data_IF_502965443351
#
_entry.id   IF_502965443351
#
_cell.length_a   1.000
_cell.length_b   1.000
_cell.length_c   1.000
_cell.angle_alpha   90.00
_cell.angle_beta   90.00
_cell.angle_gamma   90.00
#
_symmetry.space_group_name_H-M   'P 1'
#
loop_
_entity.id
_entity.type
_entity.pdbx_description
1 polymer ?
#
# COMPACT_ATOMS: atom_id res chain seq x y z
N UNK A 1 -12.06 -12.91 -12.25
CA UNK A 1 -12.92 -14.36 -11.48
C UNK A 1 -11.48 -15.22 -11.22
N UNK A 2 -11.43 -16.02 -9.83
CA UNK A 2 -10.56 -16.64 -9.18
C UNK A 2 -11.08 -18.22 -9.43
N UNK A 3 -9.85 -19.12 -9.24
CA UNK A 3 -10.47 -20.51 -8.80
C UNK A 3 -9.28 -21.09 -7.70
N UNK A 4 -9.88 -21.73 -6.21
CA UNK A 4 -9.22 -22.58 -6.19
C UNK A 4 -8.18 -23.69 -6.24
N UNK A 5 -7.33 -24.13 -5.82
CA UNK A 5 -6.34 -25.48 -6.78
C UNK A 5 -6.08 -25.98 -5.39
N UNK A 6 -6.33 -27.15 -5.62
CA UNK A 6 -5.82 -27.78 -4.38
C UNK A 6 -4.74 -28.93 -4.92
N UNK A 7 -4.86 -29.30 -6.13
CA UNK A 7 -4.15 -30.44 -7.11
C UNK A 7 -3.56 -30.28 -8.20
N UNK A 8 -2.68 -30.79 -8.90
CA UNK A 8 -1.65 -30.69 -9.87
C UNK A 8 -3.07 -30.71 -10.87
N UNK A 9 -3.79 -31.33 -11.20
CA UNK A 9 -5.24 -30.85 -12.44
C UNK A 9 -5.55 -30.16 -12.67
N UNK A 10 -5.96 -29.69 -11.22
CA UNK A 10 -7.08 -28.30 -11.10
C UNK A 10 -6.25 -27.67 -11.80
N UNK A 11 -5.02 -27.36 -11.21
CA UNK A 11 -4.03 -26.51 -11.41
C UNK A 11 -4.22 -26.15 -12.96
N UNK A 12 -3.77 -27.13 -14.21
CA UNK A 12 -3.46 -27.18 -15.42
C UNK A 12 -4.67 -26.95 -15.89
N UNK A 13 -6.23 -27.08 -15.16
CA UNK A 13 -7.50 -26.76 -15.51
C UNK A 13 -7.68 -24.84 -15.94
N UNK A 14 -7.08 -24.61 -14.40
CA UNK A 14 -7.02 -23.13 -13.71
C UNK A 14 -6.03 -22.44 -15.02
N UNK A 15 -5.15 -22.14 -15.15
CA UNK A 15 -4.28 -22.32 -16.27
C UNK A 15 -4.28 -21.99 -17.41
N UNK A 16 -5.32 -22.58 -18.04
CA UNK A 16 -5.91 -22.83 -19.37
C UNK A 16 -6.99 -22.17 -19.32
N UNK A 17 -7.60 -22.02 -18.52
CA UNK A 17 -9.06 -21.14 -18.57
C UNK A 17 -8.50 -19.66 -17.82
N UNK A 18 -7.84 -19.77 -17.62
CA UNK A 18 -7.14 -17.71 -16.75
C UNK A 18 -6.35 -17.84 -18.20
N UNK A 19 -5.28 -18.00 -18.77
CA UNK A 19 -4.30 -17.62 -19.98
C UNK A 19 -3.53 -16.80 -19.29
N UNK A 20 -2.22 -16.54 -19.94
CA UNK A 20 -1.12 -15.63 -19.58
C UNK A 20 -1.64 -14.19 -19.72
N UNK A 21 -1.32 -13.24 -19.01
CA UNK A 21 -0.17 -13.47 -17.31
C UNK A 21 -1.24 -14.08 -16.24
N UNK A 22 -0.68 -15.00 -16.35
CA UNK A 22 -0.70 -15.85 -15.19
C UNK A 22 -0.47 -15.70 -13.77
N UNK A 23 -1.61 -15.17 -12.99
CA UNK A 23 -1.74 -14.52 -11.79
C UNK A 23 -2.09 -15.77 -10.85
N UNK A 24 -0.81 -16.35 -9.92
CA UNK A 24 -0.67 -17.58 -8.84
C UNK A 24 -0.45 -17.07 -7.69
N UNK A 25 -1.57 -17.24 -6.47
CA UNK A 25 -1.63 -16.65 -5.20
C UNK A 25 -1.19 -18.31 -4.44
N UNK A 26 -0.99 -17.84 -3.11
CA UNK A 26 -0.91 -19.01 -2.07
C UNK A 26 -2.23 -18.67 -1.48
N UNK A 27 -2.82 -19.51 -0.59
CA UNK A 27 -3.90 -19.05 -0.22
C UNK A 27 -3.26 -19.72 1.36
N UNK A 28 -2.82 -18.27 1.65
CA UNK A 28 -2.65 -17.54 3.04
C UNK A 28 -1.17 -17.10 3.31
N UNK A 29 -0.95 -16.62 4.64
CA UNK A 29 -0.11 -15.40 4.95
C UNK A 29 1.36 -16.14 4.91
N UNK A 30 1.68 -15.51 3.42
CA UNK A 30 3.15 -15.62 2.64
C UNK A 30 4.11 -14.08 2.49
N UNK A 31 3.53 -13.15 3.58
CA UNK A 31 4.04 -11.52 3.93
C UNK A 31 4.49 -10.80 2.11
N UNK A 32 4.02 -11.31 1.20
CA UNK A 32 4.08 -10.68 -0.05
C UNK A 32 4.77 -11.82 -0.90
N UNK A 33 5.17 -12.63 -0.85
CA UNK A 33 6.20 -13.72 -1.58
C UNK A 33 5.30 -14.67 -1.67
N UNK A 34 4.13 -15.23 -1.66
CA UNK A 34 3.18 -16.21 -2.06
C UNK A 34 2.86 -15.55 -3.59
N UNK A 35 2.66 -14.58 -4.03
CA UNK A 35 2.02 -14.06 -5.31
C UNK A 35 3.05 -14.30 -6.41
N UNK A 36 2.73 -14.55 -7.78
CA UNK A 36 3.41 -14.36 -8.60
C UNK A 36 2.68 -14.38 -9.84
N UNK A 37 2.99 -13.02 -10.46
CA UNK A 37 2.28 -12.48 -11.82
C UNK A 37 3.71 -13.11 -12.88
N UNK A 38 3.13 -13.70 -14.06
CA UNK A 38 3.96 -13.97 -15.12
C UNK A 38 3.44 -14.69 -16.93
N UNK A 39 4.35 -14.60 -17.11
CA UNK A 39 3.87 -15.10 -18.97
C UNK A 39 4.41 -16.07 -19.29
N UNK A 40 5.06 -16.65 -18.22
CA UNK A 40 5.86 -17.93 -18.47
C UNK A 40 5.07 -19.38 -18.04
N UNK A 41 4.64 -19.62 -18.66
CA UNK A 41 3.49 -21.12 -17.56
C UNK A 41 4.05 -21.70 -17.19
N UNK A 42 5.45 -22.43 -17.25
CA UNK A 42 6.35 -23.13 -16.36
C UNK A 42 6.64 -22.81 -14.98
N UNK A 43 6.77 -21.17 -14.87
CA UNK A 43 7.28 -20.68 -13.83
C UNK A 43 5.87 -20.70 -13.12
N UNK A 44 4.51 -20.57 -13.66
CA UNK A 44 3.16 -20.27 -12.75
C UNK A 44 3.18 -21.84 -12.04
N UNK A 45 3.33 -22.74 -13.11
CA UNK A 45 3.37 -24.24 -12.68
C UNK A 45 4.19 -24.65 -11.15
N UNK A 46 5.77 -24.07 -11.69
CA UNK A 46 6.81 -24.56 -10.20
C UNK A 46 6.16 -24.11 -9.35
N UNK A 47 5.85 -22.08 -9.51
CA UNK A 47 5.17 -21.80 -8.29
C UNK A 47 3.99 -22.12 -7.33
N UNK A 48 3.30 -22.73 -8.32
CA UNK A 48 1.92 -23.23 -7.75
C UNK A 48 2.01 -24.35 -6.76
N UNK A 49 3.47 -25.26 -7.58
CA UNK A 49 3.52 -26.78 -7.08
C UNK A 49 3.82 -26.60 -5.64
N UNK A 50 5.00 -25.50 -5.28
CA UNK A 50 5.84 -25.51 -4.00
C UNK A 50 4.64 -25.16 -2.82
N UNK A 51 3.65 -24.12 -3.10
CA UNK A 51 2.91 -23.71 -2.15
C UNK A 51 1.72 -24.69 -2.08
N UNK A 52 1.89 -25.86 -3.26
CA UNK A 52 0.60 -26.75 -2.77
C UNK A 52 1.13 -28.04 -2.13
N UNK A 53 2.43 -27.96 -1.74
CA UNK A 53 2.81 -28.86 -0.39
C UNK A 53 2.43 -28.90 0.56
N UNK A 54 1.95 -27.31 0.99
CA UNK A 54 1.37 -26.39 2.29
C UNK A 54 0.15 -26.06 2.48
N UNK A 55 -0.47 -26.39 1.48
CA UNK A 55 -1.79 -25.67 1.30
C UNK A 55 -2.33 -25.48 -0.49
N UNK A 56 -3.86 -24.81 -0.20
CA UNK A 56 -4.23 -24.58 -1.93
C UNK A 56 -3.51 -23.42 -2.20
N UNK A 57 -3.95 -23.08 -3.47
CA UNK A 57 -3.15 -21.80 -4.49
C UNK A 57 -4.66 -21.20 -5.00
N UNK A 58 -4.68 -19.72 -5.29
CA UNK A 58 -5.78 -19.23 -5.83
C UNK A 58 -4.60 -18.74 -7.31
N UNK A 59 -5.78 -19.37 -8.01
CA UNK A 59 -5.89 -18.87 -9.85
C UNK A 59 -6.26 -17.69 -10.58
N UNK A 60 -5.75 -16.80 -10.79
CA UNK A 60 -7.10 -15.44 -10.89
C UNK A 60 -6.52 -14.88 -12.25
N UNK A 61 -7.43 -14.59 -12.85
CA UNK A 61 -7.59 -13.46 -13.95
C UNK A 61 -6.30 -12.22 -13.55
N UNK A 62 -5.43 -12.04 -14.42
CA UNK A 62 -4.70 -11.30 -14.73
C UNK A 62 -5.85 -9.94 -15.07
N UNK A 63 -5.26 -8.66 -14.22
CA UNK A 63 -5.87 -7.44 -14.18
C UNK A 63 -5.13 -6.17 -14.46
N UNK A 64 -6.00 -5.52 -15.62
CA UNK A 64 -4.72 -4.16 -16.60
C UNK A 64 -5.37 -3.08 -15.93
N UNK A 65 -4.80 -2.61 -14.97
CA UNK A 65 -4.81 -1.11 -14.78
C UNK A 65 -3.74 -0.80 -13.49
N UNK A 66 -4.43 0.78 -13.27
CA UNK A 66 -3.81 1.26 -11.87
C UNK A 66 -4.25 0.73 -10.55
N UNK A 67 -2.84 0.45 -9.80
CA UNK A 67 -3.61 0.09 -8.28
C UNK A 67 -3.56 0.82 -7.47
N UNK A 68 -4.68 0.93 -6.51
CA UNK A 68 -5.13 2.40 -5.69
C UNK A 68 -5.40 1.19 -4.39
N UNK A 69 -5.06 2.01 -3.54
CA UNK A 69 -5.40 1.67 -2.17
C UNK A 69 -6.17 2.36 -1.52
N UNK A 70 -7.11 1.76 -0.68
CA UNK A 70 -7.83 2.53 -0.03
C UNK A 70 -8.65 1.76 1.55
N UNK A 71 -8.83 2.99 2.15
CA UNK A 71 -8.79 2.54 3.56
C UNK A 71 -10.23 2.94 4.24
N UNK A 72 -10.81 1.85 5.19
CA UNK A 72 -11.92 1.72 5.81
C UNK A 72 -12.13 1.55 7.44
N UNK A 73 -12.35 2.70 8.06
CA UNK A 73 -12.92 2.14 9.58
C UNK A 73 -14.08 1.66 9.52
N UNK A 74 -14.50 0.54 10.27
CA UNK A 74 -15.25 -0.60 10.34
C UNK A 74 -15.50 -0.37 12.08
N UNK A 75 -16.98 -0.51 12.49
CA UNK A 75 -17.39 -1.09 13.36
C UNK A 75 -17.89 -2.39 13.57
N UNK A 76 -17.91 -3.07 12.69
CA UNK A 76 -18.49 -4.31 12.71
C UNK A 76 -20.28 -4.28 11.76
N UNK A 77 -20.64 -2.75 11.47
CA UNK A 77 -21.96 -2.92 11.21
C UNK A 77 -21.93 -1.60 9.96
N UNK A 78 -20.98 -0.12 10.13
CA UNK A 78 -20.77 0.88 8.98
C UNK A 78 -19.33 0.76 8.98
N UNK A 79 -19.09 1.47 7.45
CA UNK A 79 -17.74 1.62 7.35
C UNK A 79 -17.84 3.20 6.86
N UNK A 80 -16.23 3.72 7.21
CA UNK A 80 -16.00 5.23 7.00
C UNK A 80 -14.70 5.37 6.11
N UNK A 81 -14.85 5.93 4.96
CA UNK A 81 -13.39 5.67 4.25
C UNK A 81 -12.48 6.51 4.34
N UNK A 82 -11.43 6.72 4.53
CA UNK A 82 -10.55 7.67 4.41
C UNK A 82 -10.06 8.07 2.69
N UNK A 83 -8.54 9.01 2.96
CA UNK A 83 -8.53 9.20 1.38
C UNK A 83 -7.95 8.26 0.83
N UNK A 84 -7.58 8.14 -0.92
CA UNK A 84 -7.18 7.20 -1.36
C UNK A 84 -5.36 7.57 -1.57
N UNK A 85 -5.02 6.33 -1.50
CA UNK A 85 -3.66 6.69 -2.34
C UNK A 85 -3.24 5.32 -3.00
N UNK A 86 -1.80 5.77 -3.93
CA UNK A 86 -1.34 5.05 -4.11
C UNK A 86 0.29 4.46 -4.28
N UNK A 87 0.41 3.49 -3.86
CA UNK A 87 1.73 2.55 -3.41
C UNK A 87 2.67 2.49 -4.71
N UNK A 88 3.99 2.27 -4.47
CA UNK A 88 4.75 1.59 -5.07
C UNK A 88 5.43 0.39 -4.64
N UNK A 89 5.39 -0.63 -5.15
CA UNK A 89 5.72 -2.06 -4.74
C UNK A 89 7.08 -2.69 -4.77
N UNK A 90 7.83 -2.01 -5.99
CA UNK A 90 8.72 -2.35 -6.68
C UNK A 90 9.56 -1.51 -6.23
N UNK A 91 11.07 -2.40 -5.91
CA UNK A 91 12.34 -1.75 -5.40
C UNK A 91 12.69 -0.73 -5.75
N UNK A 92 13.09 -0.73 -7.21
CA UNK A 92 13.37 0.34 -8.13
C UNK A 92 12.63 1.01 -8.94
N UNK A 93 13.18 2.22 -9.70
CA UNK A 93 12.76 2.95 -10.17
C UNK A 93 12.12 2.42 -11.58
N UNK A 94 11.37 3.24 -12.51
CA UNK A 94 10.36 2.31 -13.72
C UNK A 94 9.51 0.79 -12.93
N UNK A 95 9.28 0.87 -11.63
CA UNK A 95 8.68 -0.82 -11.62
C UNK A 95 9.46 -1.66 -11.45
N UNK A 96 10.74 -1.43 -11.46
CA UNK A 96 11.57 -2.99 -11.67
C UNK A 96 12.04 -3.57 -10.28
N UNK A 97 12.67 -4.76 -10.34
CA UNK A 97 13.15 -5.60 -9.34
C UNK A 97 12.21 -6.05 -8.52
N UNK A 98 12.01 -6.46 -7.86
CA UNK A 98 11.47 -7.61 -6.56
C UNK A 98 10.86 -6.52 -6.11
N UNK A 99 9.43 -7.39 -6.00
CA UNK A 99 8.10 -6.50 -4.89
C UNK A 99 8.73 -6.41 -3.60
N UNK A 100 8.22 -4.94 -2.72
CA UNK A 100 8.95 -4.98 -0.89
C UNK A 100 7.43 -4.61 -0.61
N UNK A 101 8.04 -4.44 0.46
CA UNK A 101 6.59 -4.01 2.01
C UNK A 101 6.02 -1.87 1.07
N UNK A 102 6.35 -1.36 0.10
CA UNK A 102 6.16 -0.18 -0.57
C UNK A 102 7.60 0.77 -0.26
N UNK A 103 7.91 1.26 -1.48
CA UNK A 103 9.07 2.05 -1.86
C UNK A 103 8.58 3.80 -1.05
N UNK A 104 7.18 3.58 -1.31
CA UNK A 104 6.45 5.17 -1.38
C UNK A 104 5.51 5.25 -1.43
N UNK A 105 4.23 6.14 -1.31
CA UNK A 105 3.02 6.81 -2.08
C UNK A 105 3.07 8.02 -1.84
N UNK A 106 1.64 8.48 -2.31
CA UNK A 106 0.58 9.45 -2.42
C UNK A 106 -0.69 9.41 -2.56
N UNK A 107 -1.53 10.77 -1.91
CA UNK A 107 -2.59 11.04 -1.67
C UNK A 107 -3.03 12.30 -1.90
N UNK A 108 -4.48 12.94 -2.53
CA UNK A 108 -4.65 11.34 -3.01
C UNK A 108 -4.82 11.58 -4.73
N UNK A 109 -5.36 10.62 -5.07
CA UNK A 109 -4.97 10.30 -6.78
C UNK A 109 -5.72 10.83 -7.25
N UNK A 110 -5.19 11.73 -8.41
CA UNK A 110 -5.91 12.89 -8.80
C UNK A 110 -6.82 12.55 -10.30
N UNK A 111 -6.07 11.06 -10.63
CA UNK A 111 -6.57 10.59 -11.46
C UNK A 111 -7.88 9.36 -11.39
N UNK A 112 -8.05 9.85 -10.38
CA UNK A 112 -9.42 8.52 -9.91
C UNK A 112 -10.93 9.72 -10.38
N UNK A 113 -11.65 8.72 -10.89
CA UNK A 113 -13.02 9.99 -10.77
C UNK A 113 -13.81 10.39 -9.62
N UNK A 114 -14.23 11.39 -9.30
CA UNK A 114 -14.90 12.01 -8.20
C UNK A 114 -15.89 10.84 -7.22
N UNK A 115 -16.54 10.11 -8.21
CA UNK A 115 -17.55 8.94 -7.49
C UNK A 115 -16.89 7.44 -6.79
N UNK A 116 -15.04 8.16 -7.33
CA UNK A 116 -14.49 6.85 -6.87
C UNK A 116 -14.69 5.95 -5.03
N UNK A 117 -14.31 6.55 -4.15
CA UNK A 117 -14.71 6.91 -3.25
C UNK A 117 -15.78 6.13 -2.50
N UNK A 118 -17.02 6.70 -3.21
CA UNK A 118 -18.79 6.39 -2.77
C UNK A 118 -18.94 5.00 -3.31
N UNK A 119 -18.11 4.77 -5.17
CA UNK A 119 -18.46 3.33 -5.42
C UNK A 119 -17.97 2.38 -5.10
N UNK A 120 -16.62 2.58 -4.28
CA UNK A 120 -15.84 1.30 -3.27
C UNK A 120 -16.78 1.04 -2.28
N UNK A 121 -17.24 2.41 -1.72
CA UNK A 121 -17.89 1.84 -0.16
C UNK A 121 -18.90 1.22 -0.43
N UNK A 122 -19.65 1.42 -1.43
CA UNK A 122 -20.97 0.77 -1.39
C UNK A 122 -21.35 -0.11 -2.07
N UNK A 123 -20.24 -0.50 -3.74
CA UNK A 123 -19.95 -1.93 -3.82
C UNK A 123 -18.99 -2.85 -3.33
N UNK A 124 -18.01 -2.75 -2.95
CA UNK A 124 -17.06 -2.99 -1.97
C UNK A 124 -17.02 -3.35 -0.34
N UNK A 125 -16.54 -2.47 -0.20
CA UNK A 125 -16.46 -2.37 1.64
C UNK A 125 -17.61 -2.65 2.38
N UNK A 126 -18.62 -1.54 2.65
CA UNK A 126 -20.14 -1.73 2.91
C UNK A 126 -20.57 -3.32 2.56
N UNK A 127 -20.57 -3.94 1.17
CA UNK A 127 -21.10 -5.17 1.30
C UNK A 127 -19.99 -6.49 2.08
N UNK A 128 -18.55 -6.02 2.10
CA UNK A 128 -17.59 -7.07 2.56
C UNK A 128 -18.17 -7.08 4.66
N UNK A 129 -18.22 -6.30 4.68
CA UNK A 129 -18.77 -5.84 6.30
C UNK A 129 -20.30 -6.29 6.65
N UNK A 130 -21.28 -6.12 5.71
CA UNK A 130 -22.53 -6.91 5.65
C UNK A 130 -22.41 -8.21 5.80
N UNK A 131 -21.47 -9.01 4.71
CA UNK A 131 -21.34 -10.78 4.51
C UNK A 131 -21.02 -10.99 6.06
N UNK A 132 -19.92 -10.13 6.47
CA UNK A 132 -19.01 -10.61 7.75
C UNK A 132 -19.50 -10.50 8.74
N UNK A 133 -20.40 -9.97 8.87
CA UNK A 133 -21.37 -9.97 10.40
C UNK A 133 -22.50 -10.73 9.51
N UNK A 134 -23.04 -11.18 8.48
CA UNK A 134 -24.36 -12.02 8.37
C UNK A 134 -23.24 -13.29 8.80
N UNK A 135 -22.33 -14.17 8.57
CA UNK A 135 -21.50 -14.61 9.21
C UNK A 135 -21.61 -15.49 10.36
N UNK A 136 -21.88 -14.33 11.40
CA UNK A 136 -21.35 -13.75 12.59
C UNK A 136 -19.89 -13.79 13.17
N UNK A 137 -19.00 -13.29 11.96
CA UNK A 137 -17.87 -12.47 12.30
C UNK A 137 -17.44 -11.72 11.95
N UNK A 138 -18.40 -10.71 12.91
CA UNK A 138 -18.35 -8.88 12.11
C UNK A 138 -16.84 -8.67 12.53
N UNK A 139 -16.35 -7.47 11.26
CA UNK A 139 -15.01 -6.85 11.77
C UNK A 139 -15.44 -5.84 11.88
N UNK A 140 -14.29 -5.64 12.95
CA UNK A 140 -14.04 -4.08 13.79
C UNK A 140 -12.67 -3.42 13.85
N UNK A 141 -12.56 -2.46 13.08
CA UNK A 141 -10.73 -2.17 12.79
C UNK A 141 -10.54 -1.24 11.52
N UNK A 142 -9.35 -1.59 10.96
CA UNK A 142 -9.03 -0.85 9.45
C UNK A 142 -8.99 -2.04 8.77
N UNK A 143 -10.19 -1.62 7.53
CA UNK A 143 -10.15 -2.45 6.40
C UNK A 143 -9.82 -1.84 5.09
N UNK A 144 -8.29 -2.24 4.87
CA UNK A 144 -7.48 -2.01 3.91
C UNK A 144 -7.89 -2.72 2.50
N UNK A 145 -8.90 -2.05 1.57
CA UNK A 145 -8.85 -2.47 -0.06
C UNK A 145 -7.74 -2.42 -0.92
N UNK A 146 -6.86 -2.98 -1.15
CA UNK A 146 -6.24 -3.22 -2.03
C UNK A 146 -6.72 -3.07 -3.96
N UNK A 147 -7.02 -2.36 -4.85
CA UNK A 147 -7.74 -2.28 -5.35
C UNK A 147 -7.49 -2.07 -6.60
N UNK A 148 -7.75 -2.32 -8.31
CA UNK A 148 -7.06 -2.11 -9.28
C UNK A 148 -7.97 -1.14 -10.24
N UNK A 149 -7.88 -0.43 -10.93
CA UNK A 149 -9.02 0.36 -11.81
C UNK A 149 -8.81 0.54 -13.43
N UNK A 150 -9.47 -0.92 -13.46
CA UNK A 150 -9.13 -1.41 -15.11
C UNK A 150 -10.32 -1.03 -15.61
N UNK A 151 -10.38 -0.67 -17.20
CA UNK A 151 -11.24 -0.69 -18.30
C UNK A 151 -13.26 -1.55 -18.27
N UNK A 152 -13.05 -2.37 -17.27
CA UNK A 152 -14.17 -3.35 -17.03
C UNK A 152 -14.75 -2.29 -15.53
N UNK A 153 -14.50 -1.16 -14.33
CA UNK A 153 -14.22 -0.90 -13.54
C UNK A 153 -13.01 -1.27 -12.41
N UNK A 154 -13.80 -1.05 -11.37
CA UNK A 154 -12.88 -1.19 -10.51
C UNK A 154 -13.06 -2.79 -9.57
N UNK A 155 -11.84 -2.97 -9.67
CA UNK A 155 -11.75 -4.93 -8.70
C UNK A 155 -10.82 -4.58 -7.64
N UNK A 156 -10.99 -6.01 -6.62
CA UNK A 156 -10.35 -6.39 -5.33
C UNK A 156 -8.88 -7.00 -5.90
N UNK A 157 -7.72 -6.67 -5.48
CA UNK A 157 -6.77 -7.39 -5.55
C UNK A 157 -6.84 -8.07 -4.18
N UNK A 158 -7.04 -7.68 -3.23
CA UNK A 158 -6.88 -8.34 -1.67
C UNK A 158 -7.57 -6.78 -0.66
N UNK A 159 -7.59 -7.62 0.53
CA UNK A 159 -8.43 -7.12 1.60
C UNK A 159 -7.06 -7.15 2.87
N UNK A 160 -6.83 -6.56 3.50
CA UNK A 160 -5.80 -6.56 4.53
C UNK A 160 -6.26 -5.71 6.06
N UNK A 161 -6.39 -6.08 7.21
CA UNK A 161 -6.91 -5.99 8.42
C UNK A 161 -5.52 -4.91 9.18
N UNK A 162 -5.03 -4.03 8.58
CA UNK A 162 -4.10 -2.88 9.20
C UNK A 162 -3.75 -1.82 8.48
N UNK A 163 -3.59 -1.31 9.05
CA UNK A 163 -2.55 0.50 8.07
C UNK A 163 -1.99 -0.24 7.08
N UNK A 164 -1.98 0.39 6.19
CA UNK A 164 -0.93 0.66 4.93
C UNK A 164 0.52 0.70 5.45
N UNK A 165 1.50 0.40 5.00
CA UNK A 165 2.70 1.61 4.82
C UNK A 165 3.48 1.22 3.22
N UNK A 166 4.19 2.24 2.84
CA UNK A 166 4.12 3.80 3.10
C UNK A 166 2.48 4.42 2.76
N UNK A 167 1.33 4.09 2.65
CA UNK A 167 0.32 4.75 2.19
C UNK A 167 -0.42 5.49 3.58
N UNK A 168 -0.66 4.81 4.59
CA UNK A 168 -0.92 5.54 5.44
C UNK A 168 -0.44 7.17 6.35
N UNK A 169 1.26 6.68 6.27
CA UNK A 169 1.92 8.50 5.98
C UNK A 169 1.47 8.85 5.25
N UNK A 170 0.84 9.26 3.89
CA UNK A 170 0.11 10.08 2.90
C UNK A 170 -0.83 10.76 3.72
N UNK A 171 -1.49 9.39 3.62
CA UNK A 171 -3.03 9.70 4.05
C UNK A 171 -2.95 10.46 5.09
N UNK A 172 -2.25 9.87 6.52
CA UNK A 172 -3.07 10.93 7.73
C UNK A 172 -2.19 12.04 7.57
N UNK A 173 -0.96 12.53 7.07
CA UNK A 173 -0.19 13.90 7.16
C UNK A 173 -1.52 14.74 6.37
N UNK A 174 -2.39 14.52 5.84
CA UNK A 174 -3.89 15.27 5.04
C UNK A 174 -5.02 15.29 6.45
N UNK A 175 -4.81 14.87 7.03
CA UNK A 175 -5.94 14.45 8.27
C UNK A 175 -6.25 16.09 9.06
N UNK A 176 -7.35 17.10 8.71
CA UNK A 176 -7.12 17.94 9.27
C UNK A 176 -8.29 17.70 10.52
N UNK A 177 -9.17 16.61 10.87
CA UNK A 177 -10.02 16.54 11.78
C UNK A 177 -9.64 15.55 13.15
N UNK A 178 -10.23 15.57 14.05
CA UNK A 178 -10.40 14.58 14.71
C UNK A 178 -10.20 13.18 14.75
N UNK A 179 -9.29 12.70 14.54
CA UNK A 179 -9.58 11.33 13.86
C UNK A 179 -9.16 10.24 15.08
N UNK A 180 -8.76 10.76 16.09
CA UNK A 180 -9.03 9.80 17.44
C UNK A 180 -10.67 9.86 17.60
N UNK A 181 -11.28 10.94 17.99
CA UNK A 181 -12.63 10.86 18.16
C UNK A 181 -13.53 9.28 16.73
N UNK A 182 -13.45 9.70 15.66
CA UNK A 182 -13.70 8.66 14.67
C UNK A 182 -13.04 7.08 15.48
N UNK A 183 -11.78 6.84 14.86
CA UNK A 183 -11.38 5.68 15.89
C UNK A 183 -11.80 5.44 16.88
N UNK A 184 -12.08 5.97 18.12
CA UNK A 184 -12.98 5.96 19.17
C UNK A 184 -14.53 4.94 18.57
N UNK A 185 -15.51 5.98 17.78
CA UNK A 185 -16.36 5.46 17.21
C UNK A 185 -16.86 4.55 16.63
N UNK A 186 -15.49 3.93 16.30
CA UNK A 186 -14.91 2.93 15.14
C UNK A 186 -14.87 1.32 16.68
N UNK A 187 -14.12 1.56 17.05
CA UNK A 187 -13.54 0.59 18.51
C UNK A 187 -15.39 0.57 19.22
N UNK A 188 -15.90 1.47 19.44
CA UNK A 188 -17.07 0.85 19.92
C UNK A 188 -18.39 1.03 19.44
N UNK A 189 -18.25 0.99 18.09
CA UNK A 189 -19.81 -0.03 17.68
C UNK A 189 -20.44 1.72 17.58
N UNK A 190 -20.29 2.55 16.94
CA UNK A 190 -21.05 3.92 17.00
C UNK A 190 -20.72 4.67 16.05
N UNK A 191 -19.97 3.92 14.69
CA UNK A 191 -19.83 4.70 13.70
C UNK A 191 -21.61 5.17 13.06
N UNK A 192 -21.77 6.34 12.67
CA UNK A 192 -22.82 6.42 11.29
C UNK A 192 -22.29 7.09 10.40
N UNK A 193 -23.28 6.84 9.34
CA UNK A 193 -23.32 6.86 7.78
C UNK A 193 -22.74 8.29 7.63
N UNK A 194 -23.46 8.85 8.85
CA UNK A 194 -23.15 10.45 8.71
C UNK A 194 -21.41 10.97 8.56
N UNK A 195 -20.86 9.91 9.51
CA UNK A 195 -19.98 10.26 10.20
C UNK A 195 -18.64 10.31 8.63
N UNK A 196 -17.73 11.27 8.71
CA UNK A 196 -16.23 11.33 7.66
C UNK A 196 -14.94 11.49 8.49
N UNK A 197 -14.28 11.68 7.75
CA UNK A 197 -12.88 12.07 8.14
C UNK A 197 -12.29 13.39 7.22
N UNK A 198 -12.42 14.38 8.21
CA UNK A 198 -11.83 15.64 7.24
C UNK A 198 -10.42 15.38 6.57
N UNK A 199 -9.87 15.77 5.39
CA UNK A 199 -8.69 16.34 4.68
C UNK A 199 -9.22 17.42 4.56
N UNK A 200 -7.24 17.83 4.45
CA UNK A 200 -6.64 19.22 4.02
C UNK A 200 -6.60 19.41 2.65
N UNK A 201 -6.75 20.44 1.94
CA UNK A 201 -6.72 20.63 0.58
C UNK A 201 -5.28 19.79 0.03
N UNK A 202 -4.34 20.02 1.00
CA UNK A 202 -2.96 19.96 0.72
C UNK A 202 -2.78 18.56 0.36
N UNK A 203 -1.95 18.07 -0.71
CA UNK A 203 -1.51 16.58 -1.00
C UNK A 203 -0.39 16.38 -0.05
N UNK A 204 0.01 15.00 -0.30
CA UNK A 204 1.01 14.15 0.82
C UNK A 204 1.63 13.28 -0.10
N UNK A 205 3.32 13.78 -0.27
CA UNK A 205 4.17 12.46 -1.27
C UNK A 205 4.89 11.70 -0.13
N UNK A 206 5.20 10.30 -0.20
CA UNK A 206 5.99 9.76 1.12
C UNK A 206 6.80 9.07 0.16
N UNK A 207 8.24 8.92 0.44
CA UNK A 207 9.36 8.45 -0.03
C UNK A 207 10.46 7.33 1.00
N UNK A 208 10.19 5.87 0.70
CA UNK A 208 10.79 5.67 1.72
C UNK A 208 12.34 5.41 1.42
N UNK A 209 13.52 5.82 2.02
CA UNK A 209 14.52 5.21 2.62
C UNK A 209 14.94 3.96 3.04
N UNK A 210 15.33 3.02 2.19
CA UNK A 210 15.90 1.88 2.57
C UNK A 210 17.54 1.13 2.73
N UNK A 211 17.67 0.19 3.18
CA UNK A 211 18.93 -0.21 3.78
C UNK A 211 19.85 -0.49 2.86
N UNK A 212 20.53 -0.66 2.13
CA UNK A 212 21.42 -1.30 1.38
C UNK A 212 21.03 -2.80 1.22
N UNK A 213 20.92 -3.13 -0.18
CA UNK A 213 20.36 -5.14 -0.07
C UNK A 213 18.26 -5.24 0.50
N UNK A 214 17.99 -4.32 0.33
CA UNK A 214 17.11 -4.50 0.53
C UNK A 214 16.30 -4.84 -0.94
N UNK A 215 15.12 -5.79 -1.00
CA UNK A 215 14.11 -6.69 0.34
C UNK A 215 15.25 -7.89 0.39
N UNK A 216 16.02 -8.13 0.15
CA UNK A 216 16.13 -9.64 0.05
C UNK A 216 17.30 -9.63 1.44
N UNK A 217 18.25 -9.30 1.41
CA UNK A 217 19.47 -8.87 2.68
C UNK A 217 19.90 -7.90 2.68
N UNK A 218 18.99 -6.83 4.07
CA UNK A 218 19.26 -5.38 3.80
C UNK A 218 20.36 -5.42 4.92
N UNK A 219 21.48 -4.86 4.48
CA UNK A 219 22.61 -4.35 5.82
C UNK A 219 21.90 -3.52 7.06
N UNK A 220 22.33 -3.67 7.85
CA UNK A 220 21.84 -3.54 9.39
C UNK A 220 23.13 -2.52 10.26
N UNK A 221 23.05 -1.86 11.22
CA UNK A 221 23.71 -1.24 12.24
C UNK A 221 24.72 0.60 11.33
N UNK A 222 24.20 0.53 10.09
CA UNK A 222 24.55 2.07 9.69
C UNK A 222 24.17 3.16 10.06
N UNK A 223 24.60 4.16 10.66
CA UNK A 223 24.61 5.07 11.40
C UNK A 223 23.42 5.93 10.52
N UNK A 224 22.37 6.85 10.86
CA UNK A 224 21.83 7.66 10.09
C UNK A 224 22.12 9.21 10.63
N UNK A 225 22.07 9.82 9.86
CA UNK A 225 22.35 11.63 10.07
C UNK A 225 21.40 12.27 9.36
N UNK A 226 21.27 13.58 9.88
CA UNK A 226 20.31 14.66 8.60
C UNK A 226 19.47 14.76 8.87
N UNK A 227 18.52 14.49 10.00
CA UNK A 227 16.85 13.65 10.10
C UNK A 227 16.70 15.45 10.86
N UNK A 228 17.57 16.04 11.67
CA UNK A 228 16.76 17.57 11.79
C UNK A 228 16.74 18.56 10.66
N UNK A 229 18.08 18.27 9.88
CA UNK A 229 17.94 19.53 8.61
C UNK A 229 16.69 18.78 7.38
N UNK A 230 16.71 17.75 7.41
CA UNK A 230 15.35 17.42 6.56
C UNK A 230 13.78 17.97 6.72
N UNK A 231 13.80 17.69 8.67
CA UNK A 231 12.42 18.49 9.30
C UNK A 231 12.36 19.89 9.25
N UNK A 232 13.94 20.59 8.96
CA UNK A 232 13.59 22.13 9.04
C UNK A 232 12.87 22.52 7.97
N UNK A 233 13.01 21.42 6.92
CA UNK A 233 11.63 22.11 5.28
C UNK A 233 10.10 21.92 5.74
N UNK A 234 10.03 23.12 5.00
CA UNK A 234 8.12 23.28 5.88
C UNK A 234 7.30 22.17 5.21
N UNK A 235 6.40 21.56 6.10
CA UNK A 235 5.85 20.53 5.24
C UNK A 235 6.29 18.93 5.14
N UNK A 236 7.77 19.05 6.27
CA UNK A 236 8.24 17.50 5.73
C UNK A 236 8.23 17.22 7.14
N UNK A 237 8.06 15.60 7.12
CA UNK A 237 7.85 15.03 8.40
C UNK A 237 8.37 13.69 8.37
N UNK A 238 9.65 13.37 8.91
CA UNK A 238 10.39 11.59 8.76
C UNK A 238 9.70 11.08 9.95
N UNK A 239 9.07 10.17 9.11
CA UNK A 239 8.46 8.91 10.20
C UNK A 239 9.41 8.15 10.34
N UNK A 240 10.05 7.44 11.51
CA UNK A 240 11.18 6.32 12.03
C UNK A 240 9.91 4.96 11.69
N UNK A 241 11.01 3.72 10.92
CA UNK A 241 10.38 2.69 10.77
C UNK A 241 11.88 1.91 11.38
N UNK A 242 12.66 1.08 10.71
CA UNK A 242 13.60 0.07 10.93
C UNK A 242 14.57 0.93 11.88
N UNK A 243 14.43 1.49 12.89
CA UNK A 243 15.53 2.42 13.90
C UNK A 243 15.50 1.88 15.04
N UNK A 244 16.89 2.70 15.31
CA UNK A 244 17.41 2.36 16.58
C UNK A 244 18.03 3.59 17.34
N UNK A 245 17.89 3.94 18.82
CA UNK A 245 19.49 4.80 19.14
C UNK A 245 20.15 3.75 20.28
N UNK A 246 21.80 4.55 19.73
CA UNK A 246 22.44 3.66 19.80
C UNK A 246 23.71 5.12 20.94
N UNK A 247 24.17 4.55 21.63
CA UNK A 247 25.55 5.11 21.64
C UNK A 247 26.03 6.40 20.70
N UNK A 248 26.52 5.40 19.90
CA UNK A 248 26.98 5.91 18.46
C UNK A 248 26.03 6.72 17.54
N UNK A 249 24.39 6.87 18.20
CA UNK A 249 23.90 7.79 17.50
C UNK A 249 22.73 6.94 17.07
N UNK A 250 21.79 7.58 16.26
CA UNK A 250 20.93 6.13 15.59
C UNK A 250 20.71 5.98 14.43
N UNK A 251 20.64 4.81 14.17
CA UNK A 251 21.15 3.42 13.25
C UNK A 251 19.79 2.67 12.73
N UNK A 252 19.96 2.24 11.64
CA UNK A 252 18.95 1.11 10.73
C UNK A 252 19.01 -0.10 11.09
N UNK A 253 17.75 -0.70 11.42
CA UNK A 253 18.01 -1.72 12.42
C UNK A 253 16.98 -2.87 10.61
N UNK A 254 16.52 -2.11 9.98
CA UNK A 254 15.99 -3.05 9.12
C UNK A 254 16.08 -2.51 7.43
N UNK A 255 15.28 -3.32 7.00
CA UNK A 255 15.45 -3.02 5.38
C UNK A 255 14.46 -1.91 5.54
N UNK A 256 13.44 -1.71 5.31
CA UNK A 256 12.92 0.42 5.15
C UNK A 256 13.39 0.97 6.80
N UNK A 257 14.04 2.08 6.42
CA UNK A 257 14.33 2.80 7.23
C UNK A 257 13.68 3.71 7.84
N UNK A 258 13.38 5.14 6.81
CA UNK A 258 12.49 6.27 7.01
C UNK A 258 11.69 6.26 6.05
N UNK A 259 10.65 6.99 6.60
CA UNK A 259 9.50 7.44 5.50
C UNK A 259 9.65 8.71 5.20
N UNK A 260 9.93 9.51 4.47
CA UNK A 260 10.03 11.22 4.03
C UNK A 260 9.10 11.24 3.36
N UNK A 261 8.13 12.09 4.32
CA UNK A 261 6.61 12.34 3.88
C UNK A 261 6.86 14.07 4.03
N UNK A 262 6.17 14.64 2.88
CA UNK A 262 6.04 15.97 2.64
C UNK A 262 4.60 16.34 2.30
N UNK A 263 4.13 17.34 2.59
CA UNK A 263 2.78 18.02 2.52
C UNK A 263 3.17 19.49 1.44
N UNK A 264 2.61 19.56 0.85
CA UNK A 264 2.27 20.85 -0.34
C UNK A 264 0.69 21.35 -0.80
N UNK A 265 1.09 22.33 -1.66
CA UNK A 265 -0.58 22.55 -2.43
C UNK A 265 -0.83 21.75 -3.50
N UNK A 266 0.13 20.91 -4.20
CA UNK A 266 0.54 20.56 -5.30
C UNK A 266 1.48 19.30 -5.10
N UNK A 267 1.34 18.07 -5.77
CA UNK A 267 2.11 16.85 -6.03
C UNK A 267 3.34 17.26 -6.41
N UNK A 268 3.59 18.03 -7.17
CA UNK A 268 4.89 18.92 -7.82
C UNK A 268 5.61 18.93 -6.98
N UNK A 269 5.33 20.25 -6.02
CA UNK A 269 5.62 20.88 -4.77
C UNK A 269 6.06 19.73 -3.77
N UNK A 270 5.08 19.28 -3.39
CA UNK A 270 5.31 18.39 -2.25
C UNK A 270 6.33 16.93 -2.33
N UNK A 271 6.11 16.71 -4.12
CA UNK A 271 7.38 15.89 -4.62
C UNK A 271 8.70 16.09 -4.38
N UNK A 272 9.27 17.39 -4.86
CA UNK A 272 10.32 18.42 -4.93
C UNK A 272 10.69 18.29 -3.16
N UNK A 273 9.97 18.82 -1.88
CA UNK A 273 10.08 18.66 -0.79
C UNK A 273 10.84 17.51 -0.15
N UNK A 274 9.72 16.28 -0.47
CA UNK A 274 10.20 14.77 -0.28
C UNK A 274 11.52 14.24 -0.73
N UNK A 275 11.99 15.18 -1.66
CA UNK A 275 13.23 14.75 -2.64
C UNK A 275 14.44 15.44 -1.61
N UNK A 276 14.18 17.08 -1.87
CA UNK A 276 15.14 17.43 -1.19
C UNK A 276 15.45 17.53 0.76
N UNK A 277 14.74 16.45 1.01
CA UNK A 277 14.91 16.35 2.83
C UNK A 277 15.70 15.04 2.32
N UNK A 278 15.05 14.27 1.54
CA UNK A 278 16.20 12.71 1.63
C UNK A 278 17.59 13.08 1.33
N UNK A 279 17.61 14.13 0.42
CA UNK A 279 19.15 14.60 0.02
C UNK A 279 19.75 15.36 1.17
N UNK A 280 19.21 15.41 2.56
CA UNK A 280 19.98 16.37 3.45
C UNK A 280 20.37 14.82 4.45
N UNK A 281 19.62 13.60 4.39
CA UNK A 281 19.56 12.22 5.41
C UNK A 281 20.65 11.02 4.42
N UNK A 282 21.86 11.13 5.43
CA UNK A 282 22.59 10.42 5.29
C UNK A 282 22.65 8.88 5.67
N UNK A 283 22.72 7.86 5.16
CA UNK A 283 22.74 6.24 5.38
C UNK A 283 23.61 5.84 4.25
N UNK A 284 24.34 5.64 5.36
CA UNK A 284 25.61 4.30 3.72
C UNK A 284 24.84 3.53 2.90
N UNK A 285 24.97 3.47 1.79
CA UNK A 285 24.40 2.13 0.73
C UNK A 285 23.03 2.76 1.03
N UNK A 286 22.27 3.27 1.55
CA UNK A 286 20.96 3.69 1.76
C UNK A 286 20.26 3.84 0.08
N UNK A 287 19.32 3.32 0.00
CA UNK A 287 18.86 3.83 -1.47
C UNK A 287 17.06 4.22 -1.11
N UNK A 288 16.49 4.81 -2.55
CA UNK A 288 15.12 5.24 -2.25
C UNK A 288 14.74 5.39 -3.92
N UNK A 289 13.48 5.51 -4.42
CA UNK A 289 12.82 5.40 -5.60
C UNK A 289 13.01 6.97 -5.97
N UNK A 290 13.34 7.18 -7.19
CA UNK A 290 13.09 8.47 -7.70
C UNK A 290 12.06 9.10 -8.48
N UNK A 291 11.24 7.97 -8.46
CA UNK A 291 10.25 7.77 -9.67
C UNK A 291 8.35 8.06 -8.98
N UNK A 292 9.01 8.47 -7.31
CA UNK A 292 7.52 8.53 -6.64
C UNK A 292 6.65 9.77 -7.11
N UNK A 293 5.67 9.48 -7.62
CA UNK A 293 4.79 10.29 -7.91
C UNK A 293 5.04 11.06 -9.40
N UNK A 294 6.14 11.05 -9.64
CA UNK A 294 6.58 11.72 -10.85
C UNK A 294 5.09 11.49 -12.03
N UNK A 295 5.07 10.50 -12.43
CA UNK A 295 3.50 10.89 -13.03
C UNK A 295 2.53 11.21 -13.36
N UNK A 296 2.19 12.08 -11.84
CA UNK A 296 1.00 12.89 -11.26
C UNK A 296 1.35 14.90 -11.23
N UNK A 297 2.60 14.28 -11.15
CA UNK A 297 3.54 15.56 -10.63
C UNK A 297 3.70 16.76 -12.00
N UNK A 298 4.10 16.22 -13.50
CA UNK A 298 4.48 16.39 -14.13
C UNK A 298 2.51 17.30 -15.21
N UNK A 299 1.52 16.41 -14.93
CA UNK A 299 0.39 17.16 -15.53
C UNK A 299 0.36 18.12 -15.09
N UNK A 300 0.07 19.25 -16.28
CA UNK A 300 -0.46 20.29 -15.50
C UNK A 300 -1.87 20.63 -14.82
N UNK A 301 -2.44 21.21 -14.10
CA UNK A 301 -3.46 21.27 -12.94
C UNK A 301 -4.44 21.79 -13.83
N UNK A 302 -5.20 20.87 -14.16
CA UNK A 302 -6.73 21.48 -15.56
C UNK A 302 -7.48 21.87 -14.24
#
# INVERSE_FOLDING_TARGET
ASVTVSNRELLDEALDRSGAPYVVKADGLAAGKGVLVTEDREAAVAHAEYYLQDGEVVVEEFLDGDEVSLFFLSDGDTVVPLSPAQDYKRAFDGDEGPNTGGMGSYSPCPWLPESFVSDVTEQIAQPTIDELRKRGIPFVGLLYCGLIVTSKGTKVIEFNARFGDPETQAVLARVSGDIAAILLKAASGKLESSDTVAFDTDVAVTVVLASEGYPAHPETGRVISGIADAEAIDGVHIAHAATAETDDGLIATGGRVLSVVATAADLTAARAKAYEALEKINLEGGHYRRDIAARVSDEPSS
#
